data_IF_565984410568
#
_entry.id   IF_565984410568
#
_cell.length_a   1.000
_cell.length_b   1.000
_cell.length_c   1.000
_cell.angle_alpha   90.00
_cell.angle_beta   90.00
_cell.angle_gamma   90.00
#
_symmetry.space_group_name_H-M   'P 1'
#
loop_
_entity.id
_entity.type
_entity.pdbx_description
1 polymer ?
#
# COMPACT_ATOMS: atom_id res chain seq x y z
N UNK A 1 10.88 -4.77 -9.21
CA UNK A 1 11.53 -4.95 -7.69
C UNK A 1 12.26 -4.70 -7.08
N UNK A 2 13.00 -3.99 -6.14
CA UNK A 2 13.85 -3.68 -4.96
C UNK A 2 14.44 -5.17 -4.85
N UNK A 3 15.38 -6.12 -5.22
CA UNK A 3 15.50 -7.72 -3.97
C UNK A 3 14.96 -7.61 -2.34
N UNK A 4 15.63 -6.40 -1.67
CA UNK A 4 15.35 -6.39 -0.70
C UNK A 4 14.13 -5.29 -0.28
N UNK A 5 12.87 -5.09 -1.36
CA UNK A 5 12.14 -4.39 -0.77
C UNK A 5 11.04 -4.77 0.56
N UNK A 6 11.07 -6.03 0.91
CA UNK A 6 10.06 -6.36 1.99
C UNK A 6 10.89 -5.84 2.85
N UNK A 7 12.10 -6.35 3.52
CA UNK A 7 12.82 -5.73 4.68
C UNK A 7 13.02 -4.37 4.95
N UNK A 8 13.47 -3.79 3.58
CA UNK A 8 13.10 -2.26 3.76
C UNK A 8 11.68 -2.00 4.39
N UNK A 9 10.73 -2.09 3.38
CA UNK A 9 9.39 -1.50 3.89
C UNK A 9 8.68 -2.52 5.35
N UNK A 10 9.45 -3.27 5.69
CA UNK A 10 8.71 -3.88 7.16
C UNK A 10 9.54 -2.69 8.05
N UNK A 11 10.94 -2.21 8.02
CA UNK A 11 11.81 -1.49 8.77
C UNK A 11 11.26 -0.05 9.01
N UNK A 12 10.74 0.27 7.90
CA UNK A 12 9.58 1.13 7.17
C UNK A 12 8.90 1.71 8.30
N UNK A 13 7.60 0.96 8.10
CA UNK A 13 6.54 0.23 8.77
C UNK A 13 7.13 0.39 10.37
N UNK A 14 8.11 -0.23 11.23
CA UNK A 14 8.82 -0.10 12.01
C UNK A 14 8.76 1.54 12.75
N UNK A 15 9.51 1.80 11.94
CA UNK A 15 9.92 3.34 12.04
C UNK A 15 8.40 4.41 12.12
N UNK A 16 7.82 3.89 11.05
CA UNK A 16 6.44 4.81 11.22
C UNK A 16 5.66 4.52 12.58
N UNK A 17 5.52 3.46 13.06
CA UNK A 17 4.72 3.11 14.09
C UNK A 17 5.32 3.61 15.59
N UNK A 18 6.99 3.49 15.59
CA UNK A 18 7.86 4.35 16.55
C UNK A 18 7.68 5.49 16.97
N UNK A 19 7.28 6.40 15.52
CA UNK A 19 7.13 7.94 15.49
C UNK A 19 5.70 8.33 15.50
N UNK A 20 4.92 7.86 15.30
CA UNK A 20 3.46 7.79 15.30
C UNK A 20 2.52 7.81 16.75
N UNK A 21 2.02 8.51 17.25
CA UNK A 21 1.68 8.62 18.54
C UNK A 21 0.04 8.34 18.63
N UNK A 22 0.05 8.38 17.38
CA UNK A 22 -2.05 7.71 16.96
C UNK A 22 -2.60 6.32 17.14
N UNK A 23 -1.49 5.73 16.22
CA UNK A 23 -1.58 4.28 15.77
C UNK A 23 -0.37 3.51 16.88
N UNK A 24 -0.87 2.52 17.27
CA UNK A 24 0.13 1.25 17.85
C UNK A 24 -0.05 0.30 17.34
N UNK A 25 1.63 -0.38 16.77
CA UNK A 25 1.70 -1.74 16.55
C UNK A 25 0.49 -2.82 16.72
N UNK A 26 0.67 -2.85 18.03
CA UNK A 26 0.12 -4.14 18.60
C UNK A 26 -1.73 -4.05 18.42
N UNK A 27 -2.13 -2.90 18.34
CA UNK A 27 -3.39 -2.61 18.08
C UNK A 27 -3.86 -3.12 17.08
N UNK A 28 -3.25 -2.80 16.13
CA UNK A 28 -3.46 -3.10 14.39
C UNK A 28 -3.25 -4.47 14.27
N UNK A 29 -2.34 -4.98 14.89
CA UNK A 29 -1.90 -6.17 14.84
C UNK A 29 -3.27 -7.59 15.31
N UNK A 30 -3.30 -7.07 16.59
CA UNK A 30 -4.68 -7.59 17.08
C UNK A 30 -6.06 -7.38 16.26
N UNK A 31 -6.38 -6.18 15.90
CA UNK A 31 -7.31 -6.36 14.60
C UNK A 31 -7.47 -7.36 13.41
N UNK A 32 -6.17 -6.90 12.77
CA UNK A 32 -5.57 -8.24 11.67
C UNK A 32 -5.73 -9.46 12.14
N UNK A 33 -5.32 -10.28 13.39
CA UNK A 33 -5.13 -11.77 13.67
C UNK A 33 -6.12 -11.93 13.85
N UNK A 34 -7.55 -11.05 14.60
CA UNK A 34 -8.76 -11.32 15.01
C UNK A 34 -9.54 -11.54 13.50
N UNK A 35 -9.63 -10.66 12.70
CA UNK A 35 -10.68 -11.11 11.36
C UNK A 35 -9.98 -11.56 10.08
N UNK A 36 -8.07 -11.70 10.34
CA UNK A 36 -7.76 -12.48 8.81
C UNK A 36 -7.38 -13.78 9.65
N UNK A 37 -6.92 -14.07 10.93
CA UNK A 37 -5.68 -15.15 11.36
C UNK A 37 -4.52 -15.14 11.32
N UNK A 38 -4.51 -13.97 10.03
CA UNK A 38 -2.66 -13.86 10.08
C UNK A 38 -2.15 -12.83 10.98
N UNK A 39 -0.67 -12.77 10.88
CA UNK A 39 0.28 -11.81 11.54
C UNK A 39 0.06 -10.81 10.72
N UNK A 40 0.38 -9.66 11.15
CA UNK A 40 0.14 -7.89 10.61
C UNK A 40 1.58 -8.20 9.72
N UNK A 41 2.66 -8.49 9.97
CA UNK A 41 3.89 -8.62 9.50
C UNK A 41 3.54 -9.27 8.09
N UNK A 42 2.70 -10.47 8.36
CA UNK A 42 2.84 -11.31 7.39
C UNK A 42 1.51 -10.26 6.45
N UNK A 43 0.96 -9.94 6.83
CA UNK A 43 -0.79 -9.43 5.50
C UNK A 43 0.41 -7.84 5.46
N UNK A 44 1.65 -7.04 5.53
CA UNK A 44 2.15 -6.15 5.10
C UNK A 44 3.15 -6.18 3.87
N UNK A 45 3.31 -7.85 3.23
CA UNK A 45 4.19 -8.25 2.75
C UNK A 45 3.54 -9.63 1.73
N UNK A 46 2.50 -10.04 2.16
CA UNK A 46 1.64 -10.70 0.81
C UNK A 46 2.15 -10.44 -0.62
N UNK A 47 2.27 -11.56 -1.33
CA UNK A 47 2.60 -11.95 -2.68
C UNK A 47 1.30 -11.24 -3.53
N UNK A 48 1.31 -10.73 -4.76
CA UNK A 48 0.38 -10.99 -5.23
C UNK A 48 -0.88 -11.75 -5.40
N UNK A 49 -0.09 -13.41 -5.93
CA UNK A 49 -1.35 -14.26 -5.36
C UNK A 49 -1.48 -14.50 -4.36
N UNK A 50 -0.63 -14.74 -3.03
CA UNK A 50 -1.33 -14.64 -1.61
C UNK A 50 -2.58 -13.80 -1.62
N UNK A 51 -2.33 -12.05 -1.78
CA UNK A 51 -3.27 -11.01 -1.74
C UNK A 51 -4.90 -12.05 -2.60
N UNK A 52 -4.53 -11.94 -3.98
CA UNK A 52 -5.66 -12.79 -4.36
C UNK A 52 -6.22 -14.05 -3.58
N UNK A 53 -5.27 -14.62 -3.86
CA UNK A 53 -5.70 -16.22 -2.76
C UNK A 53 -7.24 -15.40 -1.79
N UNK A 54 -6.33 -14.64 -0.94
CA UNK A 54 -7.20 -14.45 0.68
C UNK A 54 -8.01 -13.75 0.03
N UNK A 55 -8.50 -12.88 -0.77
CA UNK A 55 -9.90 -12.51 -1.51
C UNK A 55 -10.87 -13.03 -1.98
N UNK A 56 -10.17 -13.72 -2.29
CA UNK A 56 -10.98 -15.11 -3.29
C UNK A 56 -11.06 -16.39 -2.05
N UNK A 57 -10.84 -16.74 -0.85
CA UNK A 57 -10.99 -17.40 0.06
C UNK A 57 -11.83 -17.42 1.36
N UNK A 58 -12.10 -16.09 1.53
CA UNK A 58 -12.83 -15.65 2.64
C UNK A 58 -14.12 -14.75 2.80
N UNK A 59 -14.94 -14.66 2.80
CA UNK A 59 -15.83 -13.52 2.90
C UNK A 59 -15.39 -12.59 4.02
N UNK A 60 -14.69 -11.88 4.04
CA UNK A 60 -14.09 -11.11 4.97
C UNK A 60 -15.04 -9.98 5.60
N UNK A 61 -15.07 -9.77 6.52
CA UNK A 61 -15.95 -8.96 7.38
C UNK A 61 -15.47 -7.58 8.52
N UNK A 62 -15.16 -6.60 8.06
CA UNK A 62 -14.71 -6.16 9.51
C UNK A 62 -15.56 -5.26 9.97
N UNK A 63 -15.66 -4.65 10.95
CA UNK A 63 -16.61 -4.09 11.99
C UNK A 63 -16.41 -2.80 11.19
N UNK A 64 -17.36 -1.75 11.40
CA UNK A 64 -17.23 -0.03 10.72
C UNK A 64 -16.18 0.48 11.69
N UNK A 65 -15.59 0.32 12.87
CA UNK A 65 -15.11 0.11 13.69
C UNK A 65 -13.24 0.05 13.16
N UNK A 66 -13.45 -1.14 12.99
CA UNK A 66 -11.90 -1.51 12.19
C UNK A 66 -11.93 -1.15 11.43
N UNK A 67 -12.54 -0.71 10.18
CA UNK A 67 -12.35 -0.65 8.30
C UNK A 67 -12.17 1.16 8.71
N UNK A 68 -12.92 2.24 9.80
CA UNK A 68 -12.06 3.35 10.14
C UNK A 68 -11.05 3.52 10.14
N UNK A 69 -10.72 2.30 11.24
CA UNK A 69 -9.54 2.34 11.86
C UNK A 69 -8.69 2.31 10.92
N UNK A 70 -8.21 1.41 10.27
CA UNK A 70 -7.45 1.24 8.49
C UNK A 70 -7.56 1.64 7.59
N UNK A 71 -8.58 2.98 7.30
CA UNK A 71 -8.40 3.95 6.48
C UNK A 71 -7.81 5.14 7.00
N UNK A 72 -8.13 5.41 8.39
CA UNK A 72 -6.94 6.62 9.14
C UNK A 72 -5.78 5.90 8.94
N UNK A 73 -5.38 5.08 9.20
CA UNK A 73 -3.84 4.31 9.00
C UNK A 73 -3.52 4.72 8.03
N UNK A 74 -4.29 4.70 6.63
CA UNK A 74 -3.81 4.59 5.69
C UNK A 74 -3.58 6.24 5.80
N UNK A 75 -4.26 6.77 5.79
CA UNK A 75 -4.72 8.63 5.53
C UNK A 75 -3.18 9.23 6.43
N UNK A 76 -2.81 8.30 7.93
CA UNK A 76 -1.74 9.03 8.70
C UNK A 76 -0.26 8.15 7.53
N UNK A 77 -0.24 7.58 7.38
CA UNK A 77 1.00 6.31 6.77
C UNK A 77 1.17 7.23 5.25
N UNK A 78 -0.02 7.31 4.55
CA UNK A 78 0.38 8.23 3.34
C UNK A 78 0.60 9.68 2.83
N UNK A 79 0.82 10.27 4.53
CA UNK A 79 1.31 11.90 4.49
C UNK A 79 3.26 11.72 5.63
N UNK A 80 3.21 10.53 5.79
CA UNK A 80 4.30 10.21 6.45
C UNK A 80 6.04 10.16 5.76
N UNK A 81 7.00 10.31 6.03
CA UNK A 81 7.88 10.13 5.57
C UNK A 81 8.35 9.22 5.28
N UNK A 82 7.89 7.65 5.47
CA UNK A 82 8.07 6.38 5.63
C UNK A 82 7.36 6.02 4.18
N UNK A 83 6.20 6.38 4.14
CA UNK A 83 5.88 6.51 2.18
C UNK A 83 6.25 7.48 1.59
N UNK A 84 6.96 8.63 1.80
CA UNK A 84 8.03 9.12 1.10
C UNK A 84 9.31 8.02 0.46
N UNK A 85 10.02 7.57 1.75
CA UNK A 85 11.32 6.33 1.62
C UNK A 85 10.61 5.46 0.85
N UNK A 86 9.29 4.91 1.05
CA UNK A 86 8.93 3.60 0.06
C UNK A 86 9.45 4.02 -1.09
N UNK A 87 8.64 5.28 -1.52
CA UNK A 87 8.23 5.63 -3.35
C UNK A 87 9.90 5.83 -3.69
N UNK A 88 10.67 6.22 -3.20
CA UNK A 88 12.51 6.69 -3.25
C UNK A 88 12.92 5.32 -3.48
N UNK A 89 12.51 4.11 -2.32
CA UNK A 89 13.68 2.77 -2.57
C UNK A 89 12.36 2.12 -4.04
N UNK A 90 11.58 2.48 -4.25
CA UNK A 90 10.74 1.63 -5.23
C UNK A 90 11.43 1.81 -6.78
N UNK A 91 11.78 3.55 -6.54
CA UNK A 91 12.47 4.09 -7.89
C UNK A 91 11.69 3.80 -9.12
N UNK A 92 10.38 4.35 -9.21
CA UNK A 92 9.83 4.15 -10.25
C UNK A 92 9.88 5.44 -11.08
N UNK A 93 10.23 5.97 -11.93
CA UNK A 93 10.01 6.70 -13.04
C UNK A 93 9.02 7.11 -14.04
N UNK A 94 8.21 6.15 -14.98
CA UNK A 94 6.96 5.98 -15.03
C UNK A 94 6.17 5.67 -14.86
N UNK A 95 4.58 6.10 -14.80
CA UNK A 95 3.65 5.52 -14.14
C UNK A 95 3.39 3.90 -14.93
N UNK A 96 3.35 2.82 -14.23
CA UNK A 96 3.38 1.40 -14.66
C UNK A 96 1.47 1.13 -15.03
N UNK A 97 1.03 2.18 -14.57
CA UNK A 97 -0.59 1.57 -15.37
C UNK A 97 -0.57 2.10 -16.77
N UNK A 98 0.15 3.09 -17.20
CA UNK A 98 0.00 4.43 -18.50
C UNK A 98 1.09 3.92 -19.19
N UNK A 99 2.26 3.90 -18.93
CA UNK A 99 3.77 3.66 -19.22
C UNK A 99 3.90 4.77 -19.95
N UNK A 100 3.23 6.50 -19.63
CA UNK A 100 3.51 7.53 -20.38
C UNK A 100 3.63 8.39 -19.80
N UNK A 101 2.98 8.96 -18.39
CA UNK A 101 3.62 9.79 -17.48
C UNK A 101 4.71 9.12 -16.69
N UNK A 102 5.64 10.46 -16.72
CA UNK A 102 6.65 10.68 -15.30
C UNK A 102 6.13 10.56 -14.08
N UNK A 103 6.75 9.93 -13.21
CA UNK A 103 6.99 10.14 -12.24
C UNK A 103 7.76 10.68 -11.07
N UNK A 104 8.30 10.93 -10.58
CA UNK A 104 9.51 11.43 -9.98
C UNK A 104 9.24 11.62 -8.46
N UNK A 105 10.68 11.70 -7.74
CA UNK A 105 10.86 11.23 -6.39
C UNK A 105 11.82 12.49 -6.28
N UNK A 106 11.88 13.35 -5.26
CA UNK A 106 12.75 14.63 -5.16
C UNK A 106 12.93 15.02 -3.89
N UNK A 107 14.17 15.47 -3.64
CA UNK A 107 14.54 15.90 -2.06
C UNK A 107 14.70 17.09 -2.15
N UNK A 108 13.49 18.22 -1.73
CA UNK A 108 13.80 19.67 -0.92
C UNK A 108 14.33 19.61 -0.22
N UNK A 109 15.67 20.81 0.30
CA UNK A 109 15.95 21.14 1.17
C UNK A 109 15.97 20.28 2.76
N UNK A 110 14.56 20.17 2.76
CA UNK A 110 14.51 19.61 4.51
C UNK A 110 12.71 19.07 4.32
N UNK A 111 12.62 18.80 3.19
CA UNK A 111 11.61 17.98 2.87
C UNK A 111 11.98 17.07 1.40
N UNK A 112 11.60 15.27 1.36
CA UNK A 112 10.82 14.44 0.46
C UNK A 112 9.88 15.14 -0.45
N UNK A 113 9.68 15.19 -1.68
CA UNK A 113 8.28 15.44 -2.39
C UNK A 113 8.45 13.79 -3.29
N UNK A 114 6.98 13.77 -3.78
CA UNK A 114 7.17 12.89 -4.81
C UNK A 114 5.50 13.35 -6.00
N UNK A 115 6.16 13.06 -6.87
CA UNK A 115 4.65 13.45 -8.18
C UNK A 115 3.96 12.11 -7.97
N UNK A 116 4.84 11.16 -7.70
CA UNK A 116 4.09 9.79 -7.83
C UNK A 116 3.00 9.65 -6.30
N UNK A 117 1.84 8.93 -6.51
CA UNK A 117 1.10 8.92 -5.47
C UNK A 117 0.72 7.26 -5.37
N UNK A 118 0.73 7.05 -4.13
CA UNK A 118 0.55 5.27 -3.64
C UNK A 118 -0.97 5.04 -3.76
N UNK A 119 -1.32 4.17 -5.02
CA UNK A 119 -2.75 3.63 -5.55
C UNK A 119 -3.07 1.69 -4.76
N UNK A 120 -3.96 2.35 -4.69
CA UNK A 120 -4.07 0.88 -3.68
C UNK A 120 -4.84 -0.06 -5.10
N UNK A 121 -4.00 -1.36 -5.36
CA UNK A 121 -4.47 -2.06 -6.77
C UNK A 121 -5.85 -2.20 -6.52
N UNK A 122 -6.16 -2.85 -5.36
CA UNK A 122 -7.68 -3.75 -4.61
C UNK A 122 -8.04 -2.77 -4.10
N UNK A 123 -9.23 -1.84 -4.29
CA UNK A 123 -10.15 -0.74 -3.71
C UNK A 123 -9.68 -1.42 -1.72
N UNK A 124 -9.47 0.10 -1.16
CA UNK A 124 -9.22 0.18 0.53
C UNK A 124 -10.64 0.38 1.27
N UNK A 125 -11.66 0.85 0.17
CA UNK A 125 -12.80 0.83 0.46
C UNK A 125 -13.59 -0.48 0.81
N UNK A 126 -13.19 -1.47 -0.05
CA UNK A 126 -13.79 -3.11 -0.65
C UNK A 126 -12.55 -3.84 0.78
N UNK A 127 -11.26 -3.41 0.45
CA UNK A 127 -10.40 -4.23 0.82
C UNK A 127 -9.12 -3.76 1.97
N UNK A 128 -10.30 -3.36 3.49
CA UNK A 128 -9.37 -2.31 4.22
C UNK A 128 -8.06 -2.76 4.84
N UNK A 129 -8.07 -3.77 5.30
CA UNK A 129 -6.89 -4.85 5.33
C UNK A 129 -5.28 -4.60 4.45
N UNK A 130 -5.91 -4.48 3.35
CA UNK A 130 -4.84 -3.98 2.80
C UNK A 130 -4.36 -2.60 2.54
N UNK A 131 -5.17 -1.72 3.06
CA UNK A 131 -4.59 -0.30 3.46
C UNK A 131 -3.18 -0.48 2.97
N UNK A 132 -2.46 -0.90 4.19
CA UNK A 132 -0.93 -0.64 3.88
C UNK A 132 -0.02 -2.04 3.85
N UNK A 133 -0.53 -2.71 3.10
CA UNK A 133 -0.17 -3.86 2.16
C UNK A 133 0.69 -3.57 1.43
N UNK A 134 2.96 -3.58 1.15
CA UNK A 134 3.29 -3.63 0.22
C UNK A 134 2.91 -3.69 -1.48
N UNK A 135 2.37 -5.00 -1.43
CA UNK A 135 2.05 -5.01 -2.79
C UNK A 135 0.57 -4.49 -3.19
N UNK A 136 -0.28 -4.09 -2.24
CA UNK A 136 -1.21 -3.55 -2.72
C UNK A 136 -0.66 -1.67 -3.15
N UNK A 137 0.20 -1.41 -2.75
CA UNK A 137 0.50 0.11 -3.29
C UNK A 137 1.43 0.47 -4.16
N UNK A 138 0.63 0.61 -5.59
CA UNK A 138 1.08 0.80 -6.60
C UNK A 138 1.53 2.52 -7.11
N UNK A 139 2.86 2.77 -7.02
CA UNK A 139 3.14 4.08 -7.68
C UNK A 139 2.76 4.96 -8.66
N UNK A 140 1.87 5.26 -9.05
CA UNK A 140 0.96 5.68 -9.91
C UNK A 140 1.05 7.19 -10.23
N UNK A 141 0.33 7.64 -11.43
CA UNK A 141 0.36 9.37 -11.58
C UNK A 141 -0.54 9.76 -11.08
N UNK A 142 -0.80 10.94 -11.00
CA UNK A 142 -2.60 11.75 -10.57
C UNK A 142 -3.77 10.92 -10.97
N UNK A 143 -3.45 11.20 -12.66
CA UNK A 143 -4.75 11.09 -13.57
C UNK A 143 -4.82 9.46 -13.53
N UNK A 144 -4.10 8.35 -13.58
CA UNK A 144 -4.32 6.95 -13.16
C UNK A 144 -4.70 6.18 -12.32
N UNK A 145 -4.15 7.19 -11.43
CA UNK A 145 -5.03 7.08 -9.53
C UNK A 145 -6.42 7.34 -9.69
N UNK A 146 -6.48 8.62 -10.19
CA UNK A 146 -7.89 9.33 -10.00
C UNK A 146 -9.31 8.58 -11.56
N UNK A 147 -8.57 8.11 -12.46
CA UNK A 147 -9.35 7.29 -13.30
C UNK A 147 -9.53 6.00 -12.85
N UNK A 148 -8.53 4.65 -12.39
CA UNK A 148 -8.50 3.61 -11.67
C UNK A 148 -10.51 3.66 -10.70
N UNK A 149 -9.98 4.76 -9.47
CA UNK A 149 -10.85 5.03 -8.82
C UNK A 149 -11.32 3.59 -7.89
N UNK A 150 -12.45 3.01 -8.00
CA UNK A 150 -13.30 1.97 -7.46
C UNK A 150 -13.38 0.83 -8.71
N UNK A 151 -12.65 1.38 -9.87
CA UNK A 151 -12.75 0.47 -10.55
C UNK A 151 -12.36 -1.49 -10.63
N UNK A 152 -13.35 -2.58 -10.93
CA UNK A 152 -12.63 -3.93 -10.57
C UNK A 152 -11.36 -3.78 -10.88
N UNK A 153 -10.46 -4.46 -9.96
CA UNK A 153 -8.99 -4.97 -10.13
C UNK A 153 -9.10 -6.27 -11.50
N UNK A 154 -10.03 -6.55 -11.68
CA UNK A 154 -10.00 -7.84 -12.67
C UNK A 154 -9.92 -7.21 -13.89
N UNK A 155 -10.10 -5.80 -14.39
CA UNK A 155 -9.98 -5.13 -16.22
C UNK A 155 -8.51 -4.56 -15.42
N UNK A 156 -7.73 -4.50 -14.64
CA UNK A 156 -6.63 -3.48 -14.86
C UNK A 156 -5.34 -4.55 -14.47
N UNK A 157 -4.55 -4.13 -15.51
CA UNK A 157 -3.27 -5.31 -15.15
C UNK A 157 -2.75 -4.42 -14.07
N UNK A 158 -2.26 -5.63 -12.89
CA UNK A 158 -1.63 -5.86 -12.30
C UNK A 158 -0.03 -5.54 -11.95
N UNK A 159 0.57 -4.63 -11.84
CA UNK A 159 2.09 -4.32 -11.80
C UNK A 159 2.97 -5.11 -11.47
N UNK A 160 2.76 -5.66 -10.35
CA UNK A 160 3.32 -6.25 -9.66
C UNK A 160 3.24 -7.72 -9.66
N UNK A 161 2.70 -8.57 -10.89
CA UNK A 161 2.12 -9.60 -11.47
C UNK A 161 2.14 -9.76 -12.97
N UNK A 162 2.13 -8.61 -13.50
CA UNK A 162 2.15 -8.77 -15.05
C UNK A 162 3.36 -7.66 -15.80
N UNK A 163 3.93 -7.46 -16.56
CA UNK A 163 4.78 -6.99 -17.33
C UNK A 163 4.55 -6.34 -18.95
N UNK A 164 4.08 -4.72 -19.07
CA UNK A 164 4.35 -4.45 -20.80
C UNK A 164 5.42 -5.41 -21.23
N UNK A 165 5.01 -6.29 -21.84
CA UNK A 165 5.85 -6.88 -22.99
C UNK A 165 5.98 -5.98 -24.62
#
# INVERSE_FOLDING_TARGET
MPLDIEKFYLREISNYFKRNKTFRYKEIAKIIKKNLGLSFKKLLILKPDEIINLINSTPISFSAADKKIMEDLYKNFRSSISSKNLLEKINLNVCPYCNRNFIFNFNKKDSKEATAQLDHFFDKSTYPYLSISLYNLVPSCSTCNQRKSKKDSKEIFYPYKESFN
#
